data_IF_253452040119
#
_entry.id   IF_253452040119
#
_cell.length_a   1.000
_cell.length_b   1.000
_cell.length_c   1.000
_cell.angle_alpha   90.00
_cell.angle_beta   90.00
_cell.angle_gamma   90.00
#
_symmetry.space_group_name_H-M   'P 1'
#
loop_
_entity.id
_entity.type
_entity.pdbx_description
1 polymer ?
#
# COMPACT_ATOMS: atom_id res chain seq x y z
N UNK A 1 3.14 0.05 -25.63
CA UNK A 1 3.21 -0.62 -24.43
C UNK A 1 2.98 -2.40 -25.06
N UNK A 2 4.77 -3.48 -24.42
CA UNK A 2 4.39 -4.47 -24.77
C UNK A 2 3.30 -5.17 -23.77
N UNK A 3 2.66 -6.24 -24.74
CA UNK A 3 0.97 -6.63 -24.18
C UNK A 3 1.94 -8.03 -23.84
N UNK A 4 2.46 -7.75 -22.27
CA UNK A 4 2.56 -9.58 -21.86
C UNK A 4 1.28 -10.62 -21.30
N UNK A 5 1.28 -11.32 -21.96
CA UNK A 5 -0.39 -12.48 -21.79
C UNK A 5 0.39 -13.12 -20.22
N UNK A 6 -0.68 -12.93 -19.23
CA UNK A 6 -0.49 -13.88 -18.09
C UNK A 6 -1.47 -14.55 -17.82
N UNK A 7 -0.77 -16.41 -17.73
CA UNK A 7 -2.09 -17.03 -17.65
C UNK A 7 -2.57 -17.10 -16.81
N UNK A 8 -3.97 -16.89 -16.33
CA UNK A 8 -4.90 -17.07 -15.30
C UNK A 8 -4.92 -18.83 -14.74
N UNK A 9 -4.56 -19.19 -13.34
CA UNK A 9 -5.70 -20.32 -13.19
C UNK A 9 -6.34 -20.24 -11.93
N UNK A 10 -7.76 -20.69 -11.60
CA UNK A 10 -8.62 -21.06 -11.16
C UNK A 10 -8.26 -22.40 -9.82
N UNK A 11 -8.84 -22.16 -8.60
CA UNK A 11 -8.83 -23.38 -7.58
C UNK A 11 -10.14 -22.90 -7.02
N UNK A 12 -10.86 -23.67 -7.00
CA UNK A 12 -12.31 -24.25 -6.43
C UNK A 12 -12.49 -24.53 -4.94
N UNK A 13 -12.52 -24.06 -4.36
CA UNK A 13 -12.74 -24.19 -2.87
C UNK A 13 -14.06 -24.95 -2.73
N UNK A 14 -14.99 -26.21 -2.52
CA UNK A 14 -16.17 -26.63 -2.30
C UNK A 14 -16.45 -25.64 -1.44
N UNK A 15 -17.90 -25.75 -0.95
CA UNK A 15 -18.45 -25.19 -0.01
C UNK A 15 -18.94 -26.48 0.84
N UNK A 16 -18.31 -27.79 0.84
CA UNK A 16 -18.53 -28.50 1.71
C UNK A 16 -17.20 -28.87 2.35
N UNK A 17 -16.19 -28.56 2.07
CA UNK A 17 -14.73 -27.88 2.74
C UNK A 17 -15.05 -26.86 3.44
N UNK A 18 -15.47 -25.85 3.02
CA UNK A 18 -15.84 -24.61 4.17
C UNK A 18 -16.28 -24.97 5.22
N UNK A 19 -17.61 -25.78 5.16
CA UNK A 19 -18.53 -26.48 6.38
C UNK A 19 -17.74 -27.04 6.86
N UNK A 20 -16.83 -27.64 7.05
CA UNK A 20 -15.64 -28.66 7.76
C UNK A 20 -15.04 -27.62 8.67
N UNK A 21 -15.21 -26.64 8.29
CA UNK A 21 -13.96 -25.28 8.98
C UNK A 21 -14.83 -24.92 10.42
N UNK A 22 -14.22 -24.60 11.45
CA UNK A 22 -14.99 -24.21 12.57
C UNK A 22 -14.80 -22.74 12.45
N UNK A 23 -15.54 -21.99 13.06
CA UNK A 23 -16.44 -20.55 12.87
C UNK A 23 -15.12 -19.79 12.84
N UNK A 24 -14.24 -20.20 13.87
CA UNK A 24 -13.21 -18.95 14.08
C UNK A 24 -11.60 -19.25 12.58
N UNK A 25 -12.02 -20.42 12.45
CA UNK A 25 -11.18 -21.06 11.03
C UNK A 25 -11.71 -20.59 9.80
N UNK A 26 -12.92 -20.56 9.80
CA UNK A 26 -13.91 -20.00 8.52
C UNK A 26 -13.56 -18.24 8.64
N UNK A 27 -13.60 -17.62 9.87
CA UNK A 27 -13.38 -15.94 9.98
C UNK A 27 -11.63 -15.70 9.52
N UNK A 28 -10.90 -16.75 10.32
CA UNK A 28 -9.50 -16.16 10.08
C UNK A 28 -8.76 -16.50 8.49
N UNK A 29 -9.44 -17.81 7.91
CA UNK A 29 -9.56 -17.98 6.37
C UNK A 29 -10.14 -16.57 5.03
N UNK A 30 -10.89 -15.70 5.71
CA UNK A 30 -11.80 -15.14 4.97
C UNK A 30 -11.08 -14.15 4.93
N UNK A 31 -10.98 -14.02 6.52
CA UNK A 31 -10.02 -11.96 6.80
C UNK A 31 -8.64 -12.27 6.28
N UNK A 32 -7.76 -13.24 6.12
CA UNK A 32 -6.31 -13.34 5.63
C UNK A 32 -6.41 -12.59 4.45
N UNK A 33 -7.47 -13.62 3.25
CA UNK A 33 -7.75 -13.74 1.99
C UNK A 33 -8.05 -12.23 2.16
N UNK A 34 -8.95 -11.32 2.18
CA UNK A 34 -9.60 -10.48 2.02
C UNK A 34 -8.28 -8.98 2.52
N UNK A 35 -7.57 -8.90 3.28
CA UNK A 35 -6.21 -8.40 4.15
C UNK A 35 -5.27 -8.60 2.55
N UNK A 36 -4.54 -10.10 2.00
CA UNK A 36 -3.71 -9.86 1.22
C UNK A 36 -4.49 -9.32 -0.12
N UNK A 37 -5.61 -9.53 -0.74
CA UNK A 37 -6.01 -8.86 -1.69
C UNK A 37 -5.52 -7.18 -1.69
N UNK A 38 -6.44 -6.67 -0.30
CA UNK A 38 -6.22 -5.17 -0.17
C UNK A 38 -4.27 -4.87 -0.06
N UNK A 39 -4.17 -5.31 0.38
CA UNK A 39 -2.42 -5.32 0.43
C UNK A 39 -1.92 -5.71 -0.80
N UNK A 40 -2.05 -6.91 -2.09
CA UNK A 40 -1.55 -6.50 -3.17
C UNK A 40 -1.62 -5.69 -4.01
N UNK A 41 -3.21 -5.40 -3.90
CA UNK A 41 -4.09 -3.65 -4.84
C UNK A 41 -2.88 -2.53 -4.18
N UNK A 42 -2.31 -2.43 -3.16
CA UNK A 42 -1.90 -1.39 -2.59
C UNK A 42 -0.25 -1.67 -2.86
N UNK A 43 0.19 -2.37 -3.23
CA UNK A 43 1.76 -2.76 -3.68
C UNK A 43 1.49 -2.37 -4.81
N UNK A 44 0.76 -2.83 -5.87
CA UNK A 44 0.43 -2.76 -7.31
C UNK A 44 0.48 -1.02 -7.25
N UNK A 45 -0.65 -0.51 -6.46
CA UNK A 45 -0.98 1.34 -6.59
C UNK A 45 0.54 1.86 -6.54
N UNK A 46 1.42 1.27 -5.39
CA UNK A 46 2.75 2.33 -4.83
C UNK A 46 3.64 2.25 -6.17
N UNK A 47 3.86 0.89 -6.80
CA UNK A 47 4.65 0.42 -7.91
C UNK A 47 4.30 1.80 -9.24
N UNK A 48 3.11 1.90 -9.19
CA UNK A 48 2.52 2.39 -10.44
C UNK A 48 2.37 4.10 -9.85
N UNK A 49 2.45 4.28 -8.82
CA UNK A 49 2.49 5.90 -8.70
C UNK A 49 3.65 6.33 -8.83
N UNK A 50 5.03 5.29 -8.38
CA UNK A 50 5.98 5.74 -8.45
C UNK A 50 6.87 6.20 -9.90
N UNK A 51 7.36 7.53 -10.10
CA UNK A 51 8.04 8.36 -11.33
C UNK A 51 8.43 7.16 -12.14
N UNK A 52 8.51 7.59 -12.93
CA UNK A 52 9.26 6.32 -14.59
C UNK A 52 9.98 7.41 -15.30
N UNK A 53 10.03 8.14 -15.14
CA UNK A 53 10.79 9.55 -15.86
C UNK A 53 12.14 9.92 -15.42
N UNK A 54 12.95 10.42 -16.46
CA UNK A 54 14.39 11.54 -15.95
C UNK A 54 13.65 12.92 -16.10
N UNK A 55 12.64 13.41 -16.04
CA UNK A 55 12.28 14.77 -15.60
C UNK A 55 12.17 15.07 -14.11
N UNK A 56 12.93 15.68 -13.81
CA UNK A 56 13.10 16.51 -12.41
C UNK A 56 12.50 17.27 -12.02
N UNK A 57 11.89 18.54 -12.91
CA UNK A 57 11.21 19.63 -13.10
C UNK A 57 10.17 19.84 -12.18
N UNK A 58 9.90 20.43 -10.64
CA UNK A 58 9.31 20.51 -9.90
C UNK A 58 8.22 20.59 -10.71
N UNK A 59 7.64 21.01 -11.39
CA UNK A 59 6.02 20.96 -12.22
C UNK A 59 5.73 19.18 -12.27
N UNK A 60 6.53 18.82 -12.88
CA UNK A 60 6.33 16.82 -13.18
C UNK A 60 6.85 16.44 -11.79
N UNK A 61 7.92 16.50 -11.12
CA UNK A 61 8.33 15.65 -10.16
C UNK A 61 7.40 15.65 -8.71
N UNK A 62 7.45 16.86 -8.44
CA UNK A 62 6.47 17.54 -7.42
C UNK A 62 5.43 17.04 -7.24
N UNK A 63 4.31 16.36 -8.14
CA UNK A 63 3.05 16.20 -8.23
C UNK A 63 2.91 14.66 -7.97
N UNK A 64 3.54 13.94 -8.98
CA UNK A 64 3.83 12.64 -9.04
C UNK A 64 4.36 11.75 -7.50
N UNK A 65 5.37 12.63 -6.58
CA UNK A 65 5.94 11.82 -5.72
C UNK A 65 4.61 12.46 -4.14
N UNK A 66 4.03 13.53 -4.75
CA UNK A 66 3.01 13.63 -3.79
C UNK A 66 2.16 12.65 -3.55
N UNK A 67 1.38 12.48 -5.08
CA UNK A 67 0.51 11.71 -5.10
C UNK A 67 0.95 9.61 -4.68
N UNK A 68 2.33 9.53 -4.91
CA UNK A 68 3.38 8.63 -3.84
C UNK A 68 2.48 8.39 -2.80
N UNK A 69 3.25 9.35 -2.38
CA UNK A 69 3.13 9.52 -0.48
C UNK A 69 1.93 8.95 0.16
N UNK A 70 0.90 9.83 -0.98
CA UNK A 70 -0.51 9.60 -0.36
C UNK A 70 -0.88 8.10 -0.47
N UNK A 71 -0.43 7.20 -1.56
CA UNK A 71 -0.83 5.91 -2.07
C UNK A 71 0.04 5.14 -0.79
N UNK A 72 1.41 5.79 -0.08
CA UNK A 72 1.87 4.38 0.45
C UNK A 72 1.50 5.08 2.14
N UNK A 73 1.18 6.08 2.54
CA UNK A 73 0.10 6.40 3.48
C UNK A 73 -0.80 5.25 3.82
N UNK A 74 -1.57 5.25 2.47
CA UNK A 74 -3.12 3.99 2.61
C UNK A 74 -2.23 2.73 3.03
N UNK A 75 -0.95 2.61 1.97
CA UNK A 75 -0.54 1.41 2.49
C UNK A 75 0.21 0.72 3.61
N UNK A 76 0.60 1.74 4.11
CA UNK A 76 1.26 2.15 5.69
C UNK A 76 0.32 1.85 6.56
N UNK A 77 -0.68 2.51 7.19
CA UNK A 77 -1.78 2.38 7.82
C UNK A 77 -2.55 1.07 7.49
N UNK A 78 -2.84 0.31 6.41
CA UNK A 78 -3.39 -1.27 5.66
C UNK A 78 -2.13 -2.04 6.55
N UNK A 79 -1.05 -1.90 6.46
CA UNK A 79 0.16 -3.24 7.14
C UNK A 79 0.00 -2.82 8.27
N UNK A 80 -0.49 -1.63 8.85
CA UNK A 80 -0.22 -1.81 10.45
C UNK A 80 -1.78 -2.51 11.07
N UNK A 81 -2.46 -2.16 10.35
CA UNK A 81 -4.08 -2.78 10.67
C UNK A 81 -4.16 -4.51 9.98
N UNK A 82 -3.09 -5.01 9.46
CA UNK A 82 -3.59 -6.27 9.29
C UNK A 82 -2.46 -6.88 10.50
N UNK A 83 -1.49 -6.10 11.40
CA UNK A 83 -0.15 -7.14 12.19
C UNK A 83 -1.37 -6.84 13.65
N UNK A 84 -2.03 -5.67 13.50
CA UNK A 84 -3.57 -6.18 14.84
C UNK A 84 -4.10 -6.99 14.55
N UNK A 85 -4.41 -7.20 13.18
CA UNK A 85 -5.36 -8.63 12.70
C UNK A 85 -4.93 -9.85 13.04
N UNK A 86 -3.64 -9.70 11.93
CA UNK A 86 -3.01 -11.34 13.09
C UNK A 86 -2.00 -11.69 14.27
N UNK A 87 -2.63 -10.41 14.96
CA UNK A 87 -2.67 -10.53 16.81
C UNK A 87 -3.81 -10.46 17.34
N UNK A 88 -4.97 -10.39 17.13
CA UNK A 88 -6.22 -10.35 17.36
C UNK A 88 -6.57 -11.68 18.13
N UNK A 89 -7.01 -11.84 19.10
CA UNK A 89 -7.18 -13.51 19.61
C UNK A 89 -7.99 -14.58 18.39
N UNK A 90 -9.05 -14.06 17.64
CA UNK A 90 -9.52 -14.88 16.80
C UNK A 90 -8.95 -15.51 15.90
N UNK A 91 -8.20 -14.84 15.53
CA UNK A 91 -6.66 -14.67 14.21
C UNK A 91 -5.58 -15.97 14.57
N UNK A 92 -5.21 -15.41 15.79
CA UNK A 92 -3.73 -15.77 16.52
C UNK A 92 -4.09 -17.10 17.07
N UNK A 93 -5.33 -17.44 17.42
CA UNK A 93 -5.87 -18.91 18.07
C UNK A 93 -5.35 -19.98 16.59
N UNK A 94 -6.20 -19.60 15.50
CA UNK A 94 -6.19 -20.25 14.50
C UNK A 94 -4.69 -20.33 13.69
N UNK A 95 -4.09 -19.05 13.51
CA UNK A 95 -2.00 -19.34 13.35
C UNK A 95 -1.69 -20.45 14.22
N UNK A 96 -1.47 -20.19 15.81
CA UNK A 96 -1.00 -20.79 17.06
C UNK A 96 -1.70 -22.49 17.05
N UNK A 97 -2.83 -22.61 16.71
CA UNK A 97 -3.63 -24.63 16.78
C UNK A 97 -3.53 -25.13 15.26
N UNK A 98 -3.89 -24.39 14.32
CA UNK A 98 -3.85 -24.92 13.53
C UNK A 98 -3.17 -24.90 12.22
N UNK A 99 -2.32 -23.88 12.20
CA UNK A 99 -1.32 -23.36 11.07
C UNK A 99 -0.17 -23.97 11.27
N UNK A 100 0.61 -22.79 12.50
CA UNK A 100 1.87 -23.23 12.75
C UNK A 100 2.10 -24.73 13.38
N UNK A 101 1.65 -25.61 13.64
CA UNK A 101 1.82 -27.09 13.39
C UNK A 101 2.48 -27.56 12.53
N UNK A 102 1.59 -27.09 11.08
CA UNK A 102 1.97 -27.50 10.19
C UNK A 102 2.90 -27.04 9.39
N UNK A 103 3.05 -25.66 9.57
CA UNK A 103 3.99 -24.68 9.14
C UNK A 103 4.94 -23.55 10.03
N UNK A 104 5.71 -24.51 10.60
CA UNK A 104 6.65 -23.93 11.78
C UNK A 104 7.30 -22.12 11.53
N UNK A 105 8.13 -21.91 10.08
CA UNK A 105 8.57 -21.21 9.52
C UNK A 105 7.62 -20.05 9.30
N UNK A 106 6.29 -20.19 9.21
CA UNK A 106 5.10 -18.93 9.16
C UNK A 106 5.63 -18.20 10.67
N UNK A 107 5.88 -19.05 11.28
CA UNK A 107 5.85 -17.95 13.06
C UNK A 107 7.38 -17.21 12.81
N UNK A 108 8.37 -17.95 12.26
CA UNK A 108 9.13 -17.05 11.94
C UNK A 108 9.03 -15.37 11.23
N UNK A 109 8.76 -16.09 10.14
CA UNK A 109 8.63 -14.81 9.38
C UNK A 109 7.59 -13.65 10.02
N UNK A 110 6.42 -14.40 10.92
CA UNK A 110 5.41 -13.45 11.81
C UNK A 110 6.48 -12.41 12.78
N UNK A 111 7.36 -13.48 13.05
CA UNK A 111 8.17 -12.78 14.47
C UNK A 111 9.10 -12.02 13.81
N UNK A 112 9.71 -12.39 12.54
CA UNK A 112 10.50 -11.17 11.96
C UNK A 112 10.14 -10.08 10.95
N UNK A 113 8.75 -9.63 10.14
CA UNK A 113 7.81 -8.87 10.52
C UNK A 113 7.96 -7.85 11.40
N UNK A 114 6.84 -8.86 12.58
CA UNK A 114 7.11 -7.81 13.85
C UNK A 114 8.19 -7.20 14.44
N UNK A 115 9.23 -7.55 14.58
CA UNK A 115 10.52 -7.03 14.67
C UNK A 115 10.63 -5.80 13.71
N UNK A 116 10.55 -5.96 12.58
CA UNK A 116 10.87 -4.81 11.57
C UNK A 116 9.81 -3.48 11.51
N UNK A 117 8.38 -4.20 11.85
CA UNK A 117 6.95 -2.80 12.17
C UNK A 117 7.62 -2.25 13.26
N UNK A 118 8.28 -2.88 14.20
CA UNK A 118 8.83 -2.30 15.33
C UNK A 118 10.08 -1.37 15.50
N UNK A 119 10.36 -1.56 14.58
CA UNK A 119 11.52 -0.83 14.22
C UNK A 119 11.32 0.78 13.35
N UNK A 120 10.38 0.50 12.74
CA UNK A 120 9.64 1.25 11.85
C UNK A 120 8.63 2.37 12.13
N UNK A 121 9.34 2.92 13.43
CA UNK A 121 8.61 4.01 14.41
C UNK A 121 8.02 5.11 13.63
N UNK A 122 8.37 5.39 12.95
CA UNK A 122 7.57 6.00 11.40
C UNK A 122 6.16 5.32 11.18
N UNK A 123 6.00 4.48 11.24
CA UNK A 123 4.64 3.63 10.84
C UNK A 123 3.59 4.33 11.71
N UNK A 124 3.89 3.71 12.96
CA UNK A 124 2.90 4.47 14.20
C UNK A 124 2.14 5.66 14.11
N UNK A 125 3.69 7.03 14.06
CA UNK A 125 3.07 8.07 14.00
C UNK A 125 2.13 8.05 12.14
N UNK A 126 2.74 7.82 11.40
CA UNK A 126 1.51 8.39 10.09
C UNK A 126 0.30 7.23 10.12
N UNK A 127 0.20 6.13 11.13
CA UNK A 127 -1.52 5.51 11.91
C UNK A 127 -1.99 6.52 12.50
N UNK A 128 -1.29 6.82 13.71
CA UNK A 128 -1.93 7.67 14.93
C UNK A 128 -2.62 9.14 14.23
N UNK A 129 -1.59 9.56 13.39
CA UNK A 129 -1.73 11.43 13.03
C UNK A 129 -2.43 11.65 11.54
N UNK A 130 -1.90 10.91 10.88
CA UNK A 130 -2.00 11.21 9.23
C UNK A 130 -2.22 10.31 7.96
N UNK A 131 -2.99 9.21 8.53
CA UNK A 131 -3.94 8.02 7.75
C UNK A 131 -5.40 8.49 7.32
N UNK A 132 -5.77 8.90 8.52
CA UNK A 132 -7.22 9.27 7.22
C UNK A 132 -7.93 10.81 8.78
N UNK A 133 -6.60 11.02 9.57
CA UNK A 133 -6.90 12.09 10.38
C UNK A 133 -6.13 13.60 9.84
N UNK A 134 -6.96 14.93 9.67
CA UNK A 134 -6.69 16.18 9.70
C UNK A 134 -5.33 16.55 10.93
N UNK A 135 -5.01 17.03 10.94
CA UNK A 135 -3.71 18.03 11.64
C UNK A 135 -4.57 18.94 12.53
N UNK A 136 -4.79 18.97 14.00
CA UNK A 136 -5.30 20.18 14.63
C UNK A 136 -4.45 21.42 13.81
N UNK A 137 -4.94 22.59 14.85
CA UNK A 137 -4.10 23.83 14.32
C UNK A 137 -2.71 23.98 15.30
N UNK A 138 -2.96 23.42 16.64
CA UNK A 138 -1.95 23.21 17.07
C UNK A 138 -0.63 21.94 16.55
N UNK A 139 -1.33 21.44 16.07
CA UNK A 139 -0.43 20.02 15.65
C UNK A 139 0.46 21.05 14.42
N UNK A 140 -0.26 21.35 13.74
CA UNK A 140 0.33 22.25 12.86
C UNK A 140 0.92 23.69 12.79
N UNK A 141 0.50 24.49 14.21
CA UNK A 141 1.18 26.33 14.12
C UNK A 141 2.52 26.51 13.64
N UNK A 142 3.86 25.37 14.20
CA UNK A 142 5.02 25.66 13.63
C UNK A 142 5.10 25.51 12.30
N UNK A 143 4.42 24.76 11.83
CA UNK A 143 5.01 24.23 10.30
C UNK A 143 3.93 25.48 9.09
N UNK A 144 2.83 26.07 10.21
CA UNK A 144 2.14 27.04 9.46
C UNK A 144 2.22 28.92 9.46
N UNK A 145 3.48 29.27 10.05
CA UNK A 145 3.85 30.06 10.43
C UNK A 145 5.31 30.38 9.60
N UNK A 146 4.80 31.97 8.92
CA UNK A 146 5.98 32.16 8.16
C UNK A 146 7.31 32.64 8.73
N UNK A 147 8.36 32.00 8.57
CA UNK A 147 9.70 32.57 8.83
C UNK A 147 10.66 33.63 7.62
N UNK A 148 11.52 33.81 8.04
CA UNK A 148 12.78 34.51 7.10
C UNK A 148 13.12 33.50 5.66
N UNK A 149 12.76 32.73 6.18
CA UNK A 149 13.48 31.29 5.61
C UNK A 149 12.26 30.88 4.23
N UNK A 150 11.10 30.81 4.44
CA UNK A 150 9.71 30.79 3.29
C UNK A 150 10.66 31.00 1.77
N UNK A 151 9.48 30.41 0.73
CA UNK A 151 9.71 30.52 -0.33
C UNK A 151 8.36 31.12 -0.84
N UNK A 152 8.22 31.79 -2.00
CA UNK A 152 6.64 31.63 -2.52
C UNK A 152 6.22 30.53 -2.76
N UNK A 153 4.73 30.75 -2.10
CA UNK A 153 3.58 29.61 -2.39
C UNK A 153 3.01 29.39 -4.07
N UNK A 154 3.64 28.13 -4.41
CA UNK A 154 3.46 27.60 -6.02
C UNK A 154 2.05 26.52 -6.49
N UNK A 155 1.48 27.33 -6.70
CA UNK A 155 0.24 26.47 -7.55
C UNK A 155 0.56 26.23 -8.63
N UNK A 156 0.47 24.94 -8.73
CA UNK A 156 0.62 24.32 -10.67
C UNK A 156 -0.21 24.06 -11.24
N UNK A 157 -0.73 24.85 -12.39
CA UNK A 157 -2.59 24.57 -13.00
C UNK A 157 -1.94 24.15 -14.65
N UNK A 158 -2.98 23.41 -14.92
CA UNK A 158 -3.25 23.15 -16.15
C UNK A 158 -4.90 23.33 -16.82
N UNK A 159 -5.47 22.78 -17.65
CA UNK A 159 -6.66 23.64 -17.92
C UNK A 159 -7.74 22.77 -17.78
N UNK A 160 -7.72 21.91 -16.39
CA UNK A 160 -9.04 21.01 -16.01
C UNK A 160 -8.55 21.33 -14.56
N UNK A 161 -9.33 21.31 -13.64
CA UNK A 161 -9.62 21.16 -12.44
C UNK A 161 -8.95 20.52 -11.44
N UNK A 162 -8.60 19.13 -12.34
CA UNK A 162 -7.71 17.88 -11.53
C UNK A 162 -6.69 17.85 -11.95
N UNK A 163 -6.36 18.76 -12.71
CA UNK A 163 -4.77 19.29 -13.23
C UNK A 163 -4.41 20.52 -11.96
N UNK A 164 -4.59 20.61 -10.84
CA UNK A 164 -3.78 21.37 -10.08
C UNK A 164 -3.36 20.67 -8.58
N UNK A 165 -2.46 21.50 -8.51
CA UNK A 165 -1.47 21.35 -6.88
C UNK A 165 -0.73 22.08 -6.27
N UNK A 166 -0.79 22.46 -5.00
CA UNK A 166 -0.55 23.21 -4.22
C UNK A 166 0.35 23.17 -3.84
N UNK A 167 1.22 23.46 -4.20
CA UNK A 167 2.94 22.87 -3.57
C UNK A 167 3.09 23.24 -2.44
N UNK A 168 3.15 24.00 -1.78
CA UNK A 168 3.27 25.48 -0.52
C UNK A 168 2.55 23.99 0.48
N UNK A 169 1.21 23.43 0.57
CA UNK A 169 0.49 23.00 1.63
C UNK A 169 0.88 21.74 1.44
N UNK A 170 1.49 20.90 0.15
CA UNK A 170 1.58 19.90 0.48
C UNK A 170 3.15 19.97 1.26
N UNK A 171 3.82 20.71 1.08
CA UNK A 171 5.18 20.76 1.49
C UNK A 171 5.19 21.06 3.06
N UNK A 172 4.25 21.67 3.31
CA UNK A 172 3.93 21.83 4.77
C UNK A 172 3.47 20.61 5.06
N UNK A 173 2.56 19.60 5.00
CA UNK A 173 2.08 18.47 5.36
C UNK A 173 3.24 17.72 5.16
N UNK A 174 4.43 17.45 4.76
CA UNK A 174 5.40 16.49 4.35
C UNK A 174 6.54 16.78 5.51
N UNK A 175 6.78 18.62 5.76
CA UNK A 175 7.44 18.70 6.72
C UNK A 175 6.86 18.27 8.41
N UNK A 176 5.74 18.20 8.36
CA UNK A 176 5.03 18.09 9.42
C UNK A 176 5.26 16.43 9.40
N UNK A 177 4.70 15.63 8.59
CA UNK A 177 5.06 14.39 8.24
C UNK A 177 6.41 13.85 9.13
N UNK A 178 7.61 14.53 8.01
CA UNK A 178 8.90 13.60 7.84
C UNK A 178 9.97 14.63 9.33
N UNK A 179 9.42 15.93 9.25
CA UNK A 179 10.34 16.61 10.20
C UNK A 179 10.40 15.72 11.72
N UNK A 180 9.53 14.98 12.48
CA UNK A 180 9.21 14.46 12.91
C UNK A 180 10.72 12.97 13.23
N UNK A 181 10.88 12.81 12.35
CA UNK A 181 11.83 11.12 11.91
C UNK A 181 13.08 12.10 11.73
N UNK A 182 13.42 12.87 11.13
CA UNK A 182 14.80 13.34 10.75
C UNK A 182 14.40 14.72 10.73
N UNK A 183 14.90 16.17 12.23
CA UNK A 183 14.72 17.04 11.62
C UNK A 183 15.78 18.26 10.71
N UNK A 184 16.60 17.33 10.10
CA UNK A 184 17.91 17.84 9.57
C UNK A 184 17.36 18.41 8.07
N UNK A 185 17.03 17.18 7.73
CA UNK A 185 15.91 17.10 5.94
C UNK A 185 14.65 16.62 6.28
N UNK A 186 13.71 16.89 6.07
CA UNK A 186 12.38 15.98 6.09
C UNK A 186 12.46 15.07 4.22
N UNK A 187 13.04 16.05 3.12
CA UNK A 187 13.02 15.43 2.18
C UNK A 187 14.24 14.33 2.23
N UNK A 188 15.39 14.12 2.99
CA UNK A 188 16.00 12.90 2.81
C UNK A 188 15.26 11.89 3.62
N UNK A 189 14.46 11.79 4.61
CA UNK A 189 13.71 10.84 5.09
C UNK A 189 12.38 10.16 4.73
N UNK A 190 12.30 11.06 3.38
CA UNK A 190 11.15 9.99 2.70
C UNK A 190 11.39 8.80 2.09
N UNK A 191 12.70 8.99 1.53
CA UNK A 191 13.19 8.18 0.62
C UNK A 191 13.54 7.07 1.31
N UNK A 192 14.01 6.69 2.19
CA UNK A 192 14.32 4.80 3.14
C UNK A 192 12.55 4.83 3.67
N UNK A 193 11.98 5.66 3.99
CA UNK A 193 10.20 5.38 4.67
C UNK A 193 9.98 4.87 3.23
N UNK A 194 10.20 5.07 1.80
CA UNK A 194 9.68 4.42 0.58
C UNK A 194 10.15 2.78 0.53
N UNK A 195 11.64 3.19 0.70
CA UNK A 195 12.13 1.59 0.82
C UNK A 195 11.68 0.71 1.86
N UNK A 196 12.00 1.27 2.93
CA UNK A 196 11.17 0.15 4.27
C UNK A 196 9.73 -0.18 3.94
N UNK A 197 9.07 0.85 3.36
CA UNK A 197 7.92 0.51 3.03
C UNK A 197 7.46 -0.46 1.88
N UNK A 198 8.13 -0.83 0.93
CA UNK A 198 7.92 -1.71 -0.27
C UNK A 198 8.41 -3.32 0.66
N UNK A 199 9.50 -2.93 1.39
CA UNK A 199 10.19 -4.22 1.85
C UNK A 199 8.87 -4.60 3.11
N UNK A 200 8.14 -3.51 3.76
CA UNK A 200 7.06 -3.97 4.87
C UNK A 200 6.10 -4.70 4.32
N UNK A 201 6.02 -4.22 2.73
CA UNK A 201 4.80 -5.05 1.85
C UNK A 201 4.66 -6.12 1.42
N UNK A 202 6.01 -5.91 0.84
CA UNK A 202 6.75 -7.19 0.31
C UNK A 202 6.70 -8.65 1.53
N UNK A 203 7.02 -8.40 2.92
CA UNK A 203 7.09 -9.32 3.76
C UNK A 203 5.33 -9.76 4.28
N UNK A 204 4.92 -8.26 4.36
CA UNK A 204 3.69 -8.82 4.79
C UNK A 204 2.77 -9.79 3.59
N UNK A 205 2.72 -9.20 2.78
CA UNK A 205 2.08 -9.98 1.36
C UNK A 205 2.59 -11.65 1.42
N UNK A 206 4.04 -11.62 1.39
CA UNK A 206 4.42 -12.84 1.70
C UNK A 206 4.01 -13.95 2.59
N UNK A 207 4.34 -13.29 4.15
CA UNK A 207 3.44 -14.02 4.84
C UNK A 207 2.17 -14.11 4.94
N UNK A 208 1.44 -13.55 4.45
CA UNK A 208 -0.25 -13.87 4.08
C UNK A 208 -0.41 -14.70 2.63
N UNK A 209 0.25 -14.97 1.63
CA UNK A 209 -0.04 -15.53 0.99
C UNK A 209 0.76 -16.92 0.97
N UNK A 210 1.69 -17.77 2.10
CA UNK A 210 2.34 -18.74 2.83
C UNK A 210 0.73 -19.05 3.68
N UNK A 211 0.99 -18.38 4.45
CA UNK A 211 -0.29 -18.57 5.42
C UNK A 211 -1.90 -19.25 4.70
N UNK A 212 -2.27 -18.62 3.66
CA UNK A 212 -2.83 -18.94 2.85
C UNK A 212 -2.88 -20.22 2.37
N UNK A 213 -2.02 -20.52 1.92
CA UNK A 213 -1.27 -21.60 0.80
C UNK A 213 -1.15 -22.99 1.86
N UNK A 214 -1.12 -22.37 3.44
CA UNK A 214 -1.10 -23.55 4.40
C UNK A 214 -2.89 -24.02 4.64
N UNK A 215 -3.47 -22.74 4.24
CA UNK A 215 -4.94 -22.90 4.84
C UNK A 215 -5.68 -23.88 3.54
N UNK A 216 -5.33 -23.38 2.31
CA UNK A 216 -6.18 -24.06 1.52
C UNK A 216 -5.37 -25.79 0.66
N UNK A 217 -4.19 -25.94 1.07
CA UNK A 217 -3.41 -27.25 0.77
C UNK A 217 -3.66 -27.84 1.56
N UNK A 218 -2.85 -28.10 3.29
CA UNK A 218 -3.33 -28.68 4.29
C UNK A 218 -4.71 -28.79 5.40
N UNK A 219 -5.59 -27.90 5.39
CA UNK A 219 -6.83 -27.83 6.02
C UNK A 219 -8.25 -27.49 5.16
N UNK A 220 -8.15 -27.50 4.16
CA UNK A 220 -9.53 -27.25 2.85
C UNK A 220 -9.44 -28.15 1.95
N UNK A 221 -8.14 -28.54 1.26
CA UNK A 221 -8.53 -29.27 -0.21
C UNK A 221 -7.52 -30.57 0.09
N UNK A 222 -6.51 -31.13 1.10
CA UNK A 222 -6.77 -32.40 1.94
C UNK A 222 -5.43 -32.56 0.64
N UNK A 223 -4.84 -31.47 0.20
CA UNK A 223 -3.31 -31.44 -0.76
C UNK A 223 -3.47 -31.71 -1.96
N UNK A 224 -4.62 -32.13 -2.50
CA UNK A 224 -4.99 -33.16 -3.95
C UNK A 224 -5.48 -32.37 -4.58
N UNK A 225 -5.67 -30.90 -4.61
CA UNK A 225 -6.30 -29.66 -5.98
C UNK A 225 -5.66 -29.25 -6.79
N UNK A 226 -5.71 -29.22 -7.69
CA UNK A 226 -4.81 -28.33 -8.41
C UNK A 226 -5.78 -27.79 -9.06
N UNK A 227 -4.97 -25.95 -9.07
CA UNK A 227 -5.78 -24.88 -10.12
C UNK A 227 -5.73 -25.20 -11.28
N UNK A 228 -6.74 -25.22 -12.09
CA UNK A 228 -7.30 -25.23 -13.35
C UNK A 228 -7.25 -23.97 -14.30
N UNK A 229 -5.99 -24.31 -15.14
CA UNK A 229 -6.37 -22.91 -15.97
C UNK A 229 -7.57 -22.44 -16.81
N UNK A 230 -8.06 -21.43 -16.58
CA UNK A 230 -9.24 -20.84 -16.87
C UNK A 230 -9.14 -19.59 -18.11
N UNK A 231 -7.72 -18.94 -18.44
CA UNK A 231 -7.25 -18.33 -19.45
C UNK A 231 -5.88 -17.79 -18.88
N UNK A 232 -6.19 -16.42 -20.21
CA UNK A 232 -5.02 -15.48 -20.36
C UNK A 232 -5.21 -14.62 -20.41
N UNK A 233 -4.45 -13.42 -19.50
CA UNK A 233 -5.09 -12.04 -19.71
C UNK A 233 -3.99 -11.27 -19.74
N UNK A 234 -4.42 -9.93 -20.89
CA UNK A 234 -3.17 -9.07 -21.36
C UNK A 234 -2.94 -8.63 -19.91
N UNK A 235 -1.78 -8.01 -19.75
CA UNK A 235 -1.24 -7.32 -18.89
C UNK A 235 -0.23 -6.22 -19.14
N UNK A 236 -0.09 -5.09 -18.53
CA UNK A 236 0.68 -3.60 -18.28
C UNK A 236 2.25 -4.43 -17.80
N UNK A 237 3.15 -4.24 -18.46
CA UNK A 237 4.59 -4.30 -17.95
C UNK A 237 4.37 -3.49 -16.33
N UNK A 238 4.72 -3.86 -15.30
CA UNK A 238 4.87 -2.92 -14.46
C UNK A 238 5.70 -2.02 -14.45
N UNK A 239 7.17 -1.93 -14.96
CA UNK A 239 7.94 -0.93 -15.34
C UNK A 239 7.35 0.02 -16.31
N UNK A 240 6.75 -0.10 -17.46
CA UNK A 240 6.16 0.82 -18.35
C UNK A 240 5.00 1.25 -18.01
N UNK A 241 3.82 1.12 -17.04
CA UNK A 241 2.88 1.79 -16.46
C UNK A 241 2.95 2.58 -15.52
N UNK A 242 2.46 3.87 -15.68
CA UNK A 242 2.65 4.60 -14.13
C UNK A 242 1.12 5.39 -14.32
N UNK A 243 0.53 6.06 -13.12
CA UNK A 243 -0.71 6.19 -12.75
C UNK A 243 -0.36 8.34 -13.26
N UNK A 244 -0.77 8.50 -14.29
CA UNK A 244 -0.20 10.10 -14.53
C UNK A 244 -0.98 11.06 -12.97
N UNK A 245 -0.24 11.94 -12.60
CA UNK A 245 -1.03 12.99 -11.68
C UNK A 245 -1.45 13.93 -12.85
N UNK A 246 -0.96 14.24 -14.04
CA UNK A 246 -1.20 15.29 -14.85
C UNK A 246 -2.45 14.42 -15.88
N UNK A 247 -3.55 14.43 -16.21
CA UNK A 247 -4.63 13.87 -17.31
C UNK A 247 -5.08 15.03 -18.09
N UNK A 248 -4.86 13.86 -19.92
CA UNK A 248 -5.80 14.92 -20.65
C UNK A 248 -7.29 14.13 -20.96
N UNK A 249 -8.37 15.28 -20.74
CA UNK A 249 -9.75 14.66 -21.03
C UNK A 249 -9.67 15.01 -23.06
N UNK A 250 -9.72 14.25 -23.49
CA UNK A 250 -10.15 14.64 -24.65
C UNK A 250 -11.27 15.29 -25.31
N UNK A 251 -12.29 15.09 -24.66
CA UNK A 251 -13.79 15.81 -24.02
C UNK A 251 -14.13 17.14 -24.66
N UNK A 252 -13.25 17.95 -24.25
CA UNK A 252 -12.88 19.34 -23.82
C UNK A 252 -12.50 20.12 -25.25
N UNK A 253 -12.21 19.34 -26.35
CA UNK A 253 -11.63 20.09 -28.14
C UNK A 253 -13.32 20.59 -28.53
N UNK A 254 -14.33 20.57 -28.20
CA UNK A 254 -15.36 21.75 -28.88
C UNK A 254 -16.40 22.66 -28.99
N UNK A 255 -15.35 23.60 -27.70
CA UNK A 255 -16.04 24.53 -27.46
C UNK A 255 -15.30 25.64 -27.95
N UNK A 256 -14.23 25.52 -29.11
CA UNK A 256 -13.26 26.76 -29.45
C UNK A 256 -14.36 27.03 -30.81
N UNK A 257 -14.86 27.39 -31.44
CA UNK A 257 -15.53 27.55 -33.06
C UNK A 257 -16.79 27.94 -32.96
N UNK A 258 -16.98 29.20 -32.15
CA UNK A 258 -18.40 29.95 -32.81
C UNK A 258 -17.55 31.44 -32.28
#
# INVERSE_FOLDING_TARGET
MAKHNITIKELTVPVSAIRKLSPHERYAYYLLGHIFNELMYLQKLTSFAMPKHKDTRAVRLGPELAQTLFILRIAASKVWEADICLTKHAVASVLKQTIFPLFPEGRVMLDTLQIKLKKAKWLSHIRNKLSFHYPKMEDWRDVTTPTETWEDDSILMGDLSSNMFYSASESIAQHWMFGRIDMSDPKIGVRPMIEDMADLLSLMCTLLDELLTVFLREIILDGNTEPKQIGKVSAADINSFAIPFWIHNPSTKNSGNK
#
